data_IF_493015163116
#
_entry.id   IF_493015163116
#
_cell.length_a   1.000
_cell.length_b   1.000
_cell.length_c   1.000
_cell.angle_alpha   90.00
_cell.angle_beta   90.00
_cell.angle_gamma   90.00
#
_symmetry.space_group_name_H-M   'P 1'
#
loop_
_entity.id
_entity.type
_entity.pdbx_description
1 polymer ?
#
# COMPACT_ATOMS: atom_id res chain seq x y z
N UNK A 1 -58.94 -24.71 10.73
CA UNK A 1 -59.13 -23.55 10.14
C UNK A 1 -57.75 -22.83 10.87
N UNK A 2 -56.62 -23.12 10.67
CA UNK A 2 -55.52 -23.23 11.27
C UNK A 2 -55.34 -21.63 11.58
N UNK A 3 -54.69 -20.79 12.79
CA UNK A 3 -53.49 -19.43 12.99
C UNK A 3 -52.80 -19.61 11.99
N UNK A 4 -52.57 -18.86 10.86
CA UNK A 4 -51.22 -18.82 10.16
C UNK A 4 -50.44 -17.74 11.15
N UNK A 5 -49.23 -18.83 11.30
CA UNK A 5 -47.82 -18.16 12.01
C UNK A 5 -47.60 -17.20 11.01
N UNK A 6 -47.44 -16.39 12.02
CA UNK A 6 -46.29 -15.06 11.59
C UNK A 6 -45.09 -15.60 11.66
N UNK A 7 -44.35 -15.99 10.59
CA UNK A 7 -42.91 -16.24 10.31
C UNK A 7 -42.22 -14.99 11.22
N UNK A 8 -41.78 -15.25 11.99
CA UNK A 8 -40.59 -14.76 12.92
C UNK A 8 -39.61 -14.09 11.58
N UNK A 9 -39.64 -13.28 11.11
CA UNK A 9 -38.42 -12.56 10.57
C UNK A 9 -37.27 -12.41 11.39
N UNK A 10 -36.24 -13.23 11.10
CA UNK A 10 -35.12 -13.34 11.62
C UNK A 10 -34.12 -12.22 11.12
N UNK A 11 -34.07 -11.46 11.61
CA UNK A 11 -32.95 -10.61 11.05
C UNK A 11 -31.51 -11.43 10.74
N UNK A 12 -31.41 -11.69 9.79
CA UNK A 12 -29.61 -12.09 9.44
C UNK A 12 -29.14 -11.04 9.08
N UNK A 13 -28.64 -10.70 10.48
CA UNK A 13 -27.79 -9.22 10.48
C UNK A 13 -26.73 -9.68 11.39
N UNK A 14 -26.05 -10.25 11.38
CA UNK A 14 -24.99 -10.94 12.10
C UNK A 14 -23.90 -9.88 11.40
N UNK A 15 -24.17 -8.27 11.88
CA UNK A 15 -23.30 -7.62 11.61
C UNK A 15 -22.49 -7.14 13.43
N UNK A 16 -21.46 -8.26 13.22
CA UNK A 16 -20.32 -8.75 14.48
C UNK A 16 -20.04 -7.15 14.44
N UNK A 17 -20.59 -6.85 15.90
CA UNK A 17 -20.05 -5.66 16.50
C UNK A 17 -18.60 -6.40 16.81
N UNK A 18 -17.58 -5.86 16.19
CA UNK A 18 -16.45 -6.66 17.24
C UNK A 18 -15.86 -5.60 18.18
N UNK A 19 -15.87 -6.61 19.50
CA UNK A 19 -15.98 -5.36 20.77
C UNK A 19 -14.64 -4.47 20.37
N UNK A 20 -14.50 -3.56 20.75
CA UNK A 20 -13.17 -2.36 20.37
C UNK A 20 -12.43 -3.00 21.12
N UNK A 21 -12.61 -3.59 22.11
CA UNK A 21 -11.12 -4.49 23.06
C UNK A 21 -10.45 -5.82 22.00
N UNK A 22 -11.08 -6.31 21.31
CA UNK A 22 -10.79 -7.33 20.45
C UNK A 22 -9.90 -6.58 19.18
N UNK A 23 -10.48 -5.32 18.95
CA UNK A 23 -9.80 -4.54 17.62
C UNK A 23 -8.51 -3.83 18.78
N UNK A 24 -8.61 -3.68 19.54
CA UNK A 24 -7.22 -3.07 20.47
C UNK A 24 -6.23 -3.64 20.97
N UNK A 25 -6.65 -4.98 21.51
CA UNK A 25 -5.47 -6.37 21.18
C UNK A 25 -5.06 -6.55 20.11
N UNK A 26 -5.62 -6.66 18.80
CA UNK A 26 -5.25 -7.02 17.45
C UNK A 26 -4.37 -5.25 16.67
N UNK A 27 -4.19 -4.46 17.52
CA UNK A 27 -3.89 -3.18 17.32
C UNK A 27 -2.39 -3.18 18.12
N UNK A 28 -2.13 -3.64 19.57
CA UNK A 28 -0.75 -4.41 20.41
C UNK A 28 -0.28 -4.83 20.19
N UNK A 29 -1.28 -6.24 19.36
CA UNK A 29 -0.35 -7.60 18.87
C UNK A 29 0.79 -6.68 17.29
N UNK A 30 -0.11 -5.90 16.82
CA UNK A 30 0.28 -5.53 15.31
C UNK A 30 1.42 -4.37 15.50
N UNK A 31 1.49 -3.83 16.78
CA UNK A 31 2.37 -2.48 17.23
C UNK A 31 3.68 -3.41 17.88
N UNK A 32 3.35 -4.70 18.31
CA UNK A 32 4.46 -5.31 19.22
C UNK A 32 5.26 -6.00 18.05
N UNK A 33 4.68 -6.85 17.24
CA UNK A 33 5.49 -7.43 15.90
C UNK A 33 6.47 -6.17 15.15
N UNK A 34 5.17 -4.91 14.59
CA UNK A 34 5.65 -3.96 13.87
C UNK A 34 7.00 -3.03 14.68
N UNK A 35 7.15 -3.19 15.93
CA UNK A 35 8.19 -2.79 16.84
C UNK A 35 9.60 -4.05 16.84
N UNK A 36 8.70 -4.62 17.03
CA UNK A 36 9.78 -5.78 16.80
C UNK A 36 10.82 -5.77 15.06
N UNK A 37 10.11 -6.49 14.27
CA UNK A 37 10.33 -5.93 12.76
C UNK A 37 11.64 -4.38 12.92
N UNK A 38 11.01 -3.34 13.18
CA UNK A 38 11.72 -2.30 13.37
C UNK A 38 13.35 -2.70 14.17
N UNK A 39 13.38 -3.25 15.64
CA UNK A 39 14.17 -3.67 16.40
C UNK A 39 15.06 -4.90 15.82
N UNK A 40 14.70 -5.52 15.06
CA UNK A 40 15.57 -6.72 14.19
C UNK A 40 16.33 -5.88 13.08
N UNK A 41 15.36 -4.91 12.49
CA UNK A 41 16.13 -4.46 10.98
C UNK A 41 17.14 -3.38 11.73
N UNK A 42 17.18 -2.80 12.94
CA UNK A 42 18.08 -1.97 13.36
C UNK A 42 19.31 -2.56 13.92
N UNK A 43 19.01 -3.81 14.52
CA UNK A 43 19.98 -4.49 15.15
C UNK A 43 21.00 -5.27 14.16
N UNK A 44 20.19 -6.15 13.37
CA UNK A 44 20.66 -6.68 12.35
C UNK A 44 21.06 -6.65 10.90
N UNK A 45 20.57 -5.33 10.81
CA UNK A 45 21.00 -4.62 9.38
C UNK A 45 21.62 -3.29 9.99
N UNK A 46 23.05 -3.25 8.95
CA UNK A 46 23.70 -1.77 8.87
C UNK A 46 23.06 -1.42 7.46
N UNK A 47 21.47 -1.65 7.21
CA UNK A 47 20.97 -1.35 6.00
C UNK A 47 20.72 0.74 6.28
N UNK A 48 21.58 1.51 5.64
CA UNK A 48 21.55 2.56 5.65
C UNK A 48 20.18 2.96 4.47
N UNK A 49 19.04 2.76 5.17
CA UNK A 49 17.69 3.25 4.82
C UNK A 49 17.97 5.20 4.16
N UNK A 50 18.79 5.59 4.57
CA UNK A 50 19.42 7.00 4.33
C UNK A 50 20.59 6.80 2.60
N UNK A 51 20.35 7.74 2.08
CA UNK A 51 21.41 7.85 0.83
C UNK A 51 22.38 8.40 1.52
N UNK A 52 23.38 7.79 1.88
CA UNK A 52 24.26 8.19 3.12
C UNK A 52 25.06 9.15 2.51
N UNK A 53 24.69 10.83 3.57
CA UNK A 53 25.55 12.19 2.89
C UNK A 53 27.19 11.82 3.08
N UNK A 54 27.30 11.17 3.41
CA UNK A 54 29.31 11.11 2.85
C UNK A 54 29.80 10.75 1.84
N UNK A 55 28.64 10.67 0.50
CA UNK A 55 28.79 11.29 -1.00
C UNK A 55 28.96 12.57 -1.17
N UNK A 56 30.17 13.35 -0.38
CA UNK A 56 30.37 15.06 -0.37
C UNK A 56 30.68 15.16 -1.39
N UNK A 57 30.88 14.60 -2.87
CA UNK A 57 31.09 14.69 -4.08
C UNK A 57 30.09 13.80 -5.43
N UNK A 58 29.09 13.83 -5.27
CA UNK A 58 28.58 12.91 -6.20
C UNK A 58 27.48 14.09 -6.52
N UNK A 59 27.36 14.63 -7.31
CA UNK A 59 26.28 15.51 -8.76
C UNK A 59 24.80 14.48 -8.85
N UNK A 60 24.50 13.85 -8.05
CA UNK A 60 23.52 13.02 -7.99
C UNK A 60 22.85 13.07 -7.05
N UNK A 61 21.26 13.73 -6.70
CA UNK A 61 20.66 13.87 -5.30
C UNK A 61 19.44 12.51 -5.46
N UNK A 62 19.98 11.53 -5.05
CA UNK A 62 19.39 9.95 -4.67
C UNK A 62 18.19 10.54 -3.87
N UNK A 63 16.89 10.43 -4.27
CA UNK A 63 15.72 10.04 -2.82
C UNK A 63 15.83 9.13 -2.17
N UNK A 64 15.43 8.78 -1.12
CA UNK A 64 15.09 7.51 -0.46
C UNK A 64 14.66 6.29 -1.17
N UNK A 65 15.19 5.20 -0.99
CA UNK A 65 14.71 3.62 -1.39
C UNK A 65 12.91 3.34 -1.82
N UNK A 66 11.96 4.00 -0.52
CA UNK A 66 10.92 4.00 -0.60
C UNK A 66 10.30 4.82 -1.82
N UNK A 67 10.82 5.54 -2.50
CA UNK A 67 10.56 6.57 -3.58
C UNK A 67 11.46 5.86 -4.97
N UNK A 68 12.20 5.05 -4.43
CA UNK A 68 13.26 4.38 -5.74
C UNK A 68 12.31 4.10 -6.96
N UNK A 69 11.02 3.41 -7.13
CA UNK A 69 9.81 2.92 -8.57
C UNK A 69 9.67 4.29 -8.91
N UNK A 70 9.60 5.34 -7.91
CA UNK A 70 8.70 6.42 -8.57
C UNK A 70 10.19 7.44 -9.33
N UNK A 71 11.39 7.58 -9.09
CA UNK A 71 12.72 8.37 -9.15
C UNK A 71 13.25 7.22 -10.80
N UNK A 72 12.83 6.05 -10.72
CA UNK A 72 13.19 5.17 -11.50
C UNK A 72 12.15 5.72 -12.95
N UNK A 73 10.74 5.71 -12.93
CA UNK A 73 9.62 6.14 -13.82
C UNK A 73 10.36 7.70 -14.07
N UNK A 74 10.59 8.32 -13.57
CA UNK A 74 11.16 9.57 -13.58
C UNK A 74 11.87 10.17 -14.04
N UNK A 75 13.29 9.04 -14.04
CA UNK A 75 14.69 8.68 -14.63
C UNK A 75 14.01 8.82 -16.65
N UNK A 76 13.29 7.76 -16.31
CA UNK A 76 12.71 7.33 -17.79
C UNK A 76 12.18 8.22 -18.50
N UNK A 77 11.51 9.13 -18.60
CA UNK A 77 10.31 9.61 -18.43
C UNK A 77 10.66 11.37 -18.81
N UNK A 78 10.27 12.25 -19.89
CA UNK A 78 10.66 13.50 -19.88
C UNK A 78 10.10 14.43 -18.78
N UNK A 79 10.43 15.17 -17.97
CA UNK A 79 10.61 16.12 -16.79
C UNK A 79 9.58 16.24 -16.52
N UNK A 80 8.72 16.65 -18.02
CA UNK A 80 7.27 17.63 -18.13
C UNK A 80 5.96 16.49 -18.00
N UNK A 81 6.22 15.60 -17.99
CA UNK A 81 4.99 14.30 -18.30
C UNK A 81 5.64 13.89 -16.52
N UNK A 82 6.72 13.76 -15.94
CA UNK A 82 6.47 13.18 -14.84
C UNK A 82 6.41 14.12 -13.76
N UNK A 83 7.06 15.55 -13.66
CA UNK A 83 6.16 15.80 -12.72
C UNK A 83 4.99 16.56 -12.37
N UNK A 84 4.14 16.66 -13.85
CA UNK A 84 3.15 17.47 -14.07
C UNK A 84 1.67 15.77 -14.56
N UNK A 85 2.14 15.36 -14.85
CA UNK A 85 1.06 14.56 -15.86
C UNK A 85 0.83 13.21 -14.97
N UNK A 86 2.45 12.77 -14.53
CA UNK A 86 1.69 11.51 -13.49
C UNK A 86 1.11 11.64 -12.09
N UNK A 87 1.95 12.77 -11.31
CA UNK A 87 0.54 13.20 -10.09
C UNK A 87 -0.84 13.66 -10.76
N UNK A 88 -0.95 13.87 -11.42
CA UNK A 88 -2.35 14.40 -11.62
C UNK A 88 -2.93 13.07 -12.39
N UNK A 89 -2.71 12.31 -12.67
CA UNK A 89 -3.20 11.16 -13.35
C UNK A 89 -3.21 9.76 -11.74
N UNK A 90 -2.41 10.12 -11.34
CA UNK A 90 -2.37 9.14 -10.22
C UNK A 90 -3.66 9.58 -8.66
N UNK A 91 -3.98 11.04 -8.83
CA UNK A 91 -4.83 11.39 -7.89
C UNK A 91 -6.30 11.40 -8.73
N UNK A 92 -6.63 11.58 -9.90
CA UNK A 92 -7.46 10.90 -10.92
C UNK A 92 -7.62 9.50 -10.98
N UNK A 93 -6.86 9.07 -11.08
CA UNK A 93 -7.24 7.26 -10.75
C UNK A 93 -7.46 7.00 -9.04
N UNK A 94 -6.95 7.63 -8.35
CA UNK A 94 -7.15 7.69 -7.00
C UNK A 94 -8.75 8.29 -6.37
N UNK A 95 -9.61 8.96 -7.23
CA UNK A 95 -10.65 9.86 -7.44
C UNK A 95 -12.03 8.88 -8.18
N UNK A 96 -11.38 7.48 -9.06
CA UNK A 96 -12.21 7.08 -9.88
C UNK A 96 -12.39 5.79 -9.09
N UNK A 97 -11.02 4.80 -8.45
CA UNK A 97 -11.27 3.91 -7.74
C UNK A 97 -12.83 3.56 -6.93
N UNK A 98 -13.65 4.53 -6.29
CA UNK A 98 -15.01 4.39 -5.47
C UNK A 98 -15.71 4.33 -7.03
N UNK A 99 -15.66 4.82 -7.80
CA UNK A 99 -16.46 4.25 -8.95
C UNK A 99 -16.25 3.07 -9.96
N UNK A 100 -15.09 2.78 -9.47
CA UNK A 100 -14.44 1.60 -10.07
C UNK A 100 -14.99 0.24 -9.30
N UNK A 101 -15.01 0.48 -7.84
CA UNK A 101 -15.16 -0.77 -6.40
C UNK A 101 -16.74 -1.44 -7.19
N UNK A 102 -17.64 -0.51 -7.91
CA UNK A 102 -19.15 -1.08 -8.54
C UNK A 102 -19.02 -1.89 -9.57
N UNK A 103 -18.14 -1.51 -10.70
CA UNK A 103 -18.43 -2.46 -11.57
C UNK A 103 -17.30 -3.31 -11.77
N UNK A 104 -16.35 -3.86 -11.01
CA UNK A 104 -15.05 -4.52 -11.17
C UNK A 104 -15.82 -5.51 -10.10
N UNK A 105 -15.62 -6.69 -9.98
CA UNK A 105 -15.72 -7.78 -9.22
C UNK A 105 -14.63 -8.11 -8.15
N UNK A 106 -14.69 -8.23 -6.80
CA UNK A 106 -14.02 -8.36 -6.22
C UNK A 106 -12.59 -9.12 -6.38
N UNK A 107 -12.51 -10.39 -6.96
CA UNK A 107 -11.89 -10.97 -7.46
C UNK A 107 -10.49 -10.54 -8.36
N UNK A 108 -11.33 -9.43 -9.41
CA UNK A 108 -10.51 -8.89 -10.28
C UNK A 108 -9.74 -7.23 -9.61
N UNK A 109 -10.33 -6.74 -8.96
CA UNK A 109 -9.52 -6.09 -8.44
C UNK A 109 -8.39 -6.20 -7.26
N UNK A 110 -8.35 -7.85 -6.48
CA UNK A 110 -7.77 -8.29 -5.84
C UNK A 110 -6.39 -8.53 -6.85
N UNK A 111 -6.65 -9.20 -8.34
CA UNK A 111 -5.71 -9.60 -9.04
C UNK A 111 -5.18 -8.44 -10.00
N UNK A 112 -5.46 -6.87 -10.04
CA UNK A 112 -5.13 -5.94 -10.59
C UNK A 112 -4.49 -5.28 -8.46
N UNK A 113 -4.66 -5.16 -7.89
CA UNK A 113 -4.14 -4.82 -6.88
C UNK A 113 -2.35 -5.30 -6.72
N UNK A 114 -2.64 -6.99 -6.60
CA UNK A 114 -1.44 -8.05 -6.36
C UNK A 114 -0.67 -7.53 -7.41
N UNK A 115 -0.72 -7.09 -9.08
CA UNK A 115 -0.23 -6.88 -10.41
C UNK A 115 0.83 -5.61 -9.96
N UNK A 116 -0.29 -4.70 -9.67
CA UNK A 116 0.53 -3.25 -9.27
C UNK A 116 1.35 -3.55 -7.99
N UNK A 117 1.45 -3.38 -7.07
CA UNK A 117 2.34 -4.15 -5.99
C UNK A 117 3.04 -4.99 -6.17
N UNK A 118 3.14 -5.93 -7.00
CA UNK A 118 4.34 -6.97 -7.15
C UNK A 118 5.16 -5.80 -8.20
N UNK A 119 4.62 -5.16 -9.39
CA UNK A 119 5.64 -4.30 -10.11
C UNK A 119 6.21 -3.15 -9.57
N UNK A 120 5.17 -2.85 -8.81
CA UNK A 120 6.08 -1.40 -7.89
C UNK A 120 7.36 -2.35 -6.97
N UNK A 121 6.65 -3.34 -6.12
CA UNK A 121 8.17 -3.93 -5.48
C UNK A 121 9.07 -4.38 -6.20
N UNK A 122 9.25 -4.81 -7.52
CA UNK A 122 10.09 -5.12 -8.49
C UNK A 122 10.81 -3.81 -9.31
N UNK A 123 9.86 -2.78 -9.50
CA UNK A 123 10.70 -1.60 -10.04
C UNK A 123 11.35 -0.84 -8.73
N UNK A 124 11.32 -0.92 -7.85
CA UNK A 124 12.09 -0.24 -6.51
C UNK A 124 13.55 -1.29 -6.19
N UNK A 125 13.42 -2.70 -6.58
CA UNK A 125 13.83 -3.37 -6.47
C UNK A 125 15.15 -3.44 -7.85
N UNK A 126 14.73 -3.32 -8.86
CA UNK A 126 15.15 -2.48 -9.69
C UNK A 126 16.43 -1.89 -9.71
N UNK A 127 15.59 -0.82 -9.24
CA UNK A 127 16.27 0.64 -9.46
C UNK A 127 17.20 0.51 -7.95
N UNK A 128 17.24 -0.10 -7.21
CA UNK A 128 18.34 -0.20 -6.05
C UNK A 128 20.04 -1.52 -6.65
N UNK A 129 18.92 -2.02 -7.27
CA UNK A 129 20.65 -3.05 -8.01
C UNK A 129 20.70 -2.44 -9.52
N UNK A 130 20.45 -1.34 -10.00
CA UNK A 130 20.76 -0.97 -11.09
C UNK A 130 21.48 0.65 -10.86
N UNK A 131 21.30 1.28 -9.69
CA UNK A 131 21.56 2.72 -9.34
C UNK A 131 22.47 2.65 -8.07
#
# INVERSE_FOLDING_TARGET
>A
MDPIETEKFKPSGHQEKVQLIELQVREYISAFLWLGLLFALTASLKVSLDSSPEAAVVSVSKAPWVFGAIQWMLQRWPAWLSGWVLPLLSTAVLLTLPCWEQKVGKMWVWIIFLTLSLVWVGLTFLYMFMG
#
